data_IF_658907030047
#
_entry.id   IF_658907030047
#
_cell.length_a   1.000
_cell.length_b   1.000
_cell.length_c   1.000
_cell.angle_alpha   90.00
_cell.angle_beta   90.00
_cell.angle_gamma   90.00
#
_symmetry.space_group_name_H-M   'P 1'
#
loop_
_entity.id
_entity.type
_entity.pdbx_description
1 polymer ?
#
# COMPACT_ATOMS: atom_id res chain seq x y z
N UNK A 1 4.39 5.75 -6.48
CA UNK A 1 3.74 6.44 -6.39
C UNK A 1 3.79 7.52 -7.55
N UNK A 2 3.45 8.20 -8.66
CA UNK A 2 3.31 9.29 -9.32
C UNK A 2 2.27 10.17 -9.11
N UNK A 3 2.40 11.61 -9.03
CA UNK A 3 1.22 12.48 -8.90
C UNK A 3 0.13 11.88 -7.89
N UNK A 4 0.08 11.28 -7.00
CA UNK A 4 -1.29 10.55 -6.42
C UNK A 4 -0.88 11.75 -4.93
N UNK A 5 -2.97 11.38 -4.33
CA UNK A 5 -3.23 12.85 -3.69
C UNK A 5 -3.97 12.00 -3.00
N UNK A 6 -3.84 12.48 -1.40
CA UNK A 6 -5.03 11.99 -0.43
C UNK A 6 -5.16 10.65 -0.21
N UNK A 7 -4.00 9.67 -0.86
CA UNK A 7 -4.11 8.46 -1.33
C UNK A 7 -3.56 7.27 0.53
N UNK A 8 -4.72 6.14 0.60
CA UNK A 8 -4.41 5.19 1.93
C UNK A 8 -3.98 4.32 0.59
N UNK A 9 -2.43 3.40 1.27
CA UNK A 9 -2.39 2.59 0.24
C UNK A 9 -1.60 1.49 1.49
N UNK A 10 -2.10 -0.14 1.44
CA UNK A 10 -1.76 -1.05 2.00
C UNK A 10 -1.32 -2.06 1.36
N UNK A 11 0.12 -1.74 1.43
CA UNK A 11 1.06 -2.17 0.74
C UNK A 11 2.42 -3.22 1.38
N UNK A 12 2.19 -4.41 0.34
CA UNK A 12 3.57 -5.21 0.61
C UNK A 12 4.52 -4.75 -0.41
N UNK A 13 6.03 -4.90 -0.06
CA UNK A 13 6.93 -4.58 -0.80
C UNK A 13 8.01 -5.11 0.13
N UNK A 14 8.81 -5.52 -0.91
CA UNK A 14 10.24 -6.08 -0.49
C UNK A 14 11.57 -5.05 -0.83
N UNK A 15 11.47 -3.75 -1.39
CA UNK A 15 11.98 -2.66 -1.72
C UNK A 15 11.54 -1.72 -1.03
N UNK A 16 12.07 -0.98 -1.27
CA UNK A 16 11.43 1.07 -0.55
C UNK A 16 10.62 1.31 -1.32
N UNK A 17 9.29 1.63 -1.22
CA UNK A 17 8.50 2.60 -2.27
C UNK A 17 8.63 3.69 -2.41
N UNK A 18 8.86 4.46 -3.53
CA UNK A 18 8.96 5.26 -3.99
C UNK A 18 7.96 6.18 -4.28
N UNK A 19 7.87 7.49 -3.93
CA UNK A 19 7.04 8.82 -4.25
C UNK A 19 7.71 9.61 -5.41
N UNK A 20 7.20 10.58 -6.16
CA UNK A 20 7.17 11.19 -6.50
C UNK A 20 5.61 12.07 -6.65
N UNK A 21 5.95 13.35 -6.85
CA UNK A 21 4.86 14.62 -7.17
C UNK A 21 3.62 14.17 -6.29
N UNK A 22 3.88 13.76 -5.37
CA UNK A 22 2.83 13.62 -4.45
C UNK A 22 2.73 13.59 -3.29
N UNK A 23 1.24 13.75 -2.25
CA UNK A 23 1.48 14.55 -1.31
C UNK A 23 0.01 13.43 -0.16
N UNK A 24 0.02 13.95 0.72
CA UNK A 24 -0.92 13.29 1.72
C UNK A 24 -1.25 11.82 1.61
N UNK A 25 -0.05 10.86 1.08
CA UNK A 25 -0.24 9.58 1.45
C UNK A 25 0.25 8.92 2.43
N UNK A 26 -0.82 7.63 2.53
CA UNK A 26 -0.74 7.06 4.07
C UNK A 26 -0.95 5.78 3.73
N UNK A 27 0.32 4.65 4.78
CA UNK A 27 0.52 3.70 4.14
C UNK A 27 0.36 2.78 5.39
N UNK A 28 0.12 1.61 4.76
CA UNK A 28 -0.70 0.61 5.82
C UNK A 28 0.19 -0.81 5.25
N UNK A 29 0.33 -1.77 6.15
CA UNK A 29 0.49 -3.14 5.86
C UNK A 29 -0.43 -3.92 4.75
N UNK A 30 -0.02 -4.10 4.02
CA UNK A 30 -1.13 -5.02 3.33
C UNK A 30 -1.94 -6.32 4.25
N UNK A 31 -2.87 -6.44 3.76
CA UNK A 31 -4.13 -7.35 5.01
C UNK A 31 -3.63 -8.67 4.17
N UNK A 32 -3.53 -9.56 5.91
CA UNK A 32 -2.71 -11.24 5.67
C UNK A 32 -3.59 -12.20 4.98
N UNK A 33 -4.76 -11.82 5.23
CA UNK A 33 -5.97 -12.28 4.44
C UNK A 33 -5.85 -12.47 2.92
N UNK A 34 -5.09 -11.41 2.58
CA UNK A 34 -4.93 -11.30 0.60
C UNK A 34 -3.72 -11.71 0.63
N UNK A 35 -2.93 -12.25 1.08
CA UNK A 35 -1.77 -12.90 1.33
C UNK A 35 -1.11 -14.09 0.72
N UNK A 36 -0.82 -13.97 -0.83
CA UNK A 36 -0.50 -15.72 -0.98
C UNK A 36 0.64 -15.84 0.16
N UNK A 37 0.51 -17.81 0.14
CA UNK A 37 1.57 -18.41 0.95
C UNK A 37 3.25 -18.05 0.48
N UNK A 38 3.43 -17.57 -0.82
CA UNK A 38 4.33 -17.30 -1.24
C UNK A 38 5.18 -15.97 -0.55
N UNK A 39 4.73 -14.95 -0.24
CA UNK A 39 5.10 -13.81 1.10
C UNK A 39 6.23 -14.38 1.89
N UNK A 40 7.24 -14.55 2.07
CA UNK A 40 8.62 -15.07 2.78
C UNK A 40 9.26 -14.05 3.21
N UNK A 41 9.53 -12.90 3.09
CA UNK A 41 10.20 -11.56 3.23
C UNK A 41 9.68 -10.68 4.06
N UNK A 42 10.19 -9.86 5.15
CA UNK A 42 9.95 -8.48 5.62
C UNK A 42 9.81 -7.82 4.74
N UNK A 43 8.29 -6.78 4.86
CA UNK A 43 8.04 -5.56 4.08
C UNK A 43 9.09 -4.69 4.57
N UNK A 44 8.83 -3.73 3.33
CA UNK A 44 9.96 -2.30 3.46
C UNK A 44 8.68 -1.05 3.29
N UNK A 45 7.16 -1.22 3.58
CA UNK A 45 6.27 -0.33 3.23
C UNK A 45 6.21 0.89 3.87
N UNK A 46 6.93 0.81 4.92
CA UNK A 46 7.61 2.20 5.85
C UNK A 46 8.50 2.44 5.23
N UNK A 47 9.78 2.17 4.48
CA UNK A 47 10.78 2.74 4.07
C UNK A 47 10.50 3.47 2.96
N UNK A 48 10.02 4.38 3.37
CA UNK A 48 9.43 5.15 1.71
C UNK A 48 10.62 5.97 1.23
N UNK A 49 10.75 6.41 0.21
CA UNK A 49 11.67 7.37 -0.56
C UNK A 49 10.79 8.11 -1.43
N UNK A 50 11.10 9.75 -1.02
CA UNK A 50 10.29 10.77 -1.29
C UNK A 50 11.39 11.25 -2.45
N UNK A 51 11.22 11.37 -3.54
CA UNK A 51 12.42 12.12 -4.88
C UNK A 51 12.08 13.48 -4.69
N UNK A 52 10.85 14.59 -4.35
CA UNK A 52 10.84 15.65 -4.07
C UNK A 52 11.65 16.59 -2.48
N UNK A 53 11.79 15.60 -1.50
CA UNK A 53 11.91 15.74 -0.74
C UNK A 53 13.88 15.46 -0.45
N UNK A 54 14.96 16.38 -0.48
CA UNK A 54 16.07 15.94 -0.86
C UNK A 54 16.77 16.63 0.84
N UNK A 55 15.83 16.60 1.65
CA UNK A 55 15.86 17.70 2.62
C UNK A 55 16.52 16.67 4.13
N UNK A 56 17.02 16.69 5.10
CA UNK A 56 17.49 15.84 6.02
C UNK A 56 16.22 15.27 7.09
N UNK A 57 15.28 16.32 7.14
CA UNK A 57 13.97 15.89 7.75
C UNK A 57 13.12 14.80 6.76
N UNK A 58 12.11 14.05 7.78
CA UNK A 58 11.37 13.13 7.34
C UNK A 58 10.11 14.06 6.14
N UNK A 59 10.22 13.56 5.25
CA UNK A 59 9.48 14.38 4.16
C UNK A 59 7.56 14.25 4.91
N UNK A 60 7.29 15.46 4.61
CA UNK A 60 5.43 15.50 4.65
C UNK A 60 4.73 14.97 3.98
N UNK A 61 4.95 14.22 2.88
CA UNK A 61 4.27 13.88 1.91
C UNK A 61 3.61 12.62 1.81
N UNK A 62 4.06 12.10 2.77
CA UNK A 62 3.53 10.98 3.65
C UNK A 62 3.57 10.43 4.86
N UNK A 63 2.54 9.59 5.87
CA UNK A 63 2.86 9.15 6.97
C UNK A 63 2.13 7.93 7.03
N UNK A 64 2.18 6.94 8.42
CA UNK A 64 1.65 5.95 8.24
C UNK A 64 0.16 6.19 8.78
N UNK A 65 -0.77 5.34 8.14
CA UNK A 65 -1.95 5.03 8.70
C UNK A 65 -2.17 4.73 9.85
N UNK A 66 -3.46 4.72 10.56
CA UNK A 66 -3.68 4.84 11.95
C UNK A 66 -3.97 3.32 11.95
N UNK A 67 -3.08 2.20 13.34
CA UNK A 67 -3.28 1.66 13.28
C UNK A 67 -4.78 0.68 13.64
N UNK A 68 -5.59 1.77 14.11
CA UNK A 68 -7.39 1.52 13.99
C UNK A 68 -7.83 1.23 12.86
N UNK A 69 -7.89 2.62 11.84
CA UNK A 69 -8.12 2.34 10.68
C UNK A 69 -7.39 1.43 9.37
N UNK A 70 -5.71 1.07 10.06
CA UNK A 70 -5.64 0.12 9.06
C UNK A 70 -6.15 -1.50 9.57
N UNK A 71 -6.69 -1.71 10.35
CA UNK A 71 -7.27 -3.07 11.65
C UNK A 71 -8.98 -3.17 10.32
N UNK A 72 -9.58 -1.60 10.31
CA UNK A 72 -10.65 -1.93 10.49
C UNK A 72 -10.91 -2.41 9.21
N UNK A 73 -9.96 -2.13 8.09
CA UNK A 73 -9.44 -2.21 6.61
C UNK A 73 -9.28 -3.45 6.28
N UNK A 74 -8.49 -4.08 7.08
CA UNK A 74 -7.97 -6.00 7.27
C UNK A 74 -9.78 -6.54 7.78
N UNK A 75 -10.32 -5.97 8.56
CA UNK A 75 -11.31 -7.16 8.88
C UNK A 75 -12.28 -6.75 7.71
N UNK A 76 -12.37 -5.61 7.28
CA UNK A 76 -13.40 -5.36 6.07
C UNK A 76 -12.94 -6.59 4.64
N UNK A 77 -11.79 -6.23 4.82
CA UNK A 77 -11.02 -7.19 3.28
C UNK A 77 -10.92 -8.68 3.76
N UNK A 78 -11.13 -9.16 4.78
CA UNK A 78 -11.62 -10.45 5.41
C UNK A 78 -12.86 -10.83 5.10
N UNK A 79 -13.59 -10.02 5.57
CA UNK A 79 -15.04 -10.36 5.72
C UNK A 79 -15.75 -10.45 4.20
N UNK A 80 -14.94 -9.89 2.87
CA UNK A 80 -15.62 -9.37 1.55
C UNK A 80 -14.77 -11.22 0.94
N UNK A 81 -16.41 -11.99 0.71
CA UNK A 81 -15.88 -12.95 -0.26
C UNK A 81 -15.24 -12.49 -1.63
N UNK A 82 -14.01 -12.46 -1.77
CA UNK A 82 -13.35 -11.98 -3.16
C UNK A 82 -14.07 -13.66 -4.54
N UNK A 83 -14.91 -12.40 -5.34
CA UNK A 83 -15.57 -13.19 -6.02
C UNK A 83 -14.09 -13.20 -7.04
N UNK A 84 -13.60 -14.05 -7.31
CA UNK A 84 -12.25 -14.56 -8.73
C UNK A 84 -13.35 -15.06 -9.89
N UNK A 85 -14.89 -14.62 -9.57
CA UNK A 85 -14.61 -15.08 -11.16
C UNK A 85 -14.94 -13.57 -12.72
N UNK A 86 -13.66 -12.98 -12.39
CA UNK A 86 -13.04 -12.34 -13.53
C UNK A 86 -13.24 -13.33 -14.93
N UNK A 87 -14.65 -13.44 -15.35
CA UNK A 87 -14.84 -14.04 -17.01
C UNK A 87 -13.58 -14.02 -17.58
N UNK A 88 -12.74 -14.44 -18.23
CA UNK A 88 -11.73 -15.00 -19.26
C UNK A 88 -12.52 -13.94 -20.43
N UNK A 89 -12.05 -13.04 -21.00
CA UNK A 89 -12.67 -12.22 -22.05
C UNK A 89 -12.20 -13.24 -23.14
N UNK A 90 -13.41 -13.26 -24.48
CA UNK A 90 -13.27 -14.10 -25.24
C UNK A 90 -12.02 -13.97 -25.86
N UNK A 91 -11.47 -15.18 -26.42
CA UNK A 91 -10.33 -15.43 -27.71
C UNK A 91 -10.73 -14.92 -28.76
N UNK A 92 -9.93 -13.61 -29.57
CA UNK A 92 -9.98 -13.14 -30.78
C UNK A 92 -9.44 -14.35 -31.43
#
# INVERSE_FOLDING_TARGET
MHTSKNTDLHLYSTSRPVIEHSSALRFAPYPTSLSQPMIHSESQHYAVQDFDWIKPTPSPNWNKLADVESDAFNKAVAGAAFDDTLEKPPAL
#
